data_IF_776887690289
#
_entry.id   IF_776887690289
#
_cell.length_a   1.000
_cell.length_b   1.000
_cell.length_c   1.000
_cell.angle_alpha   90.00
_cell.angle_beta   90.00
_cell.angle_gamma   90.00
#
_symmetry.space_group_name_H-M   'P 1'
#
loop_
_entity.id
_entity.type
_entity.pdbx_description
1 polymer ?
#
# COMPACT_ATOMS: atom_id res chain seq x y z
N UNK A 1 3.95 4.11 -3.33
CA UNK A 1 4.35 3.93 -1.97
C UNK A 1 4.99 2.86 -2.27
N UNK A 2 5.33 1.60 -2.88
CA UNK A 2 6.35 0.81 -2.97
C UNK A 2 7.65 0.91 -3.20
N UNK A 3 8.13 2.14 -4.27
CA UNK A 3 9.54 2.89 -4.01
C UNK A 3 9.51 3.89 -3.00
N UNK A 4 8.73 4.52 -2.43
CA UNK A 4 8.94 5.04 -1.02
C UNK A 4 9.47 3.84 -0.01
N UNK A 5 8.95 2.98 0.03
CA UNK A 5 8.86 1.82 1.09
C UNK A 5 10.46 1.16 1.37
N UNK A 6 10.99 1.01 -0.49
CA UNK A 6 12.27 0.42 -0.44
C UNK A 6 12.90 1.50 -0.26
N UNK A 7 13.00 2.48 -0.49
CA UNK A 7 14.03 3.46 -0.36
C UNK A 7 14.32 4.14 1.19
N UNK A 8 12.91 4.54 1.74
CA UNK A 8 13.37 4.54 3.39
C UNK A 8 13.65 3.06 3.99
N UNK A 9 14.04 2.36 3.72
CA UNK A 9 14.87 0.22 4.05
C UNK A 9 16.00 0.49 3.01
N UNK A 10 16.26 1.60 2.42
CA UNK A 10 17.99 1.67 1.68
C UNK A 10 18.31 0.55 0.68
N UNK A 11 16.97 -0.48 0.59
CA UNK A 11 16.78 -1.43 -0.77
C UNK A 11 16.99 -0.71 -2.02
N UNK A 12 16.11 0.34 -2.40
CA UNK A 12 16.13 1.34 -3.51
C UNK A 12 17.40 2.12 -2.78
N UNK A 13 18.18 2.98 -3.71
CA UNK A 13 19.10 4.12 -3.76
C UNK A 13 18.82 5.01 -4.73
N UNK A 14 18.05 4.61 -6.02
CA UNK A 14 18.07 5.41 -6.96
C UNK A 14 17.15 6.62 -7.13
N UNK A 15 17.67 7.83 -7.50
CA UNK A 15 15.97 8.80 -7.51
C UNK A 15 14.48 7.98 -7.84
N UNK A 16 13.64 8.74 -7.87
CA UNK A 16 12.34 8.01 -8.37
C UNK A 16 12.38 7.96 -10.00
N UNK A 17 12.72 9.01 -10.42
CA UNK A 17 13.10 9.20 -11.66
C UNK A 17 13.61 8.41 -12.50
N UNK A 18 14.78 7.91 -11.94
CA UNK A 18 15.58 6.69 -12.36
C UNK A 18 14.67 5.43 -12.46
N UNK A 19 14.62 4.85 -10.82
CA UNK A 19 14.06 3.74 -10.36
C UNK A 19 12.70 3.18 -11.09
N UNK A 20 12.02 4.13 -11.15
CA UNK A 20 10.52 3.90 -11.35
C UNK A 20 10.42 3.64 -12.90
N UNK A 21 11.24 3.79 -13.62
CA UNK A 21 11.75 3.82 -15.24
C UNK A 21 12.65 2.39 -15.74
N UNK A 22 13.88 2.43 -14.86
CA UNK A 22 14.79 1.55 -15.04
C UNK A 22 13.70 -0.29 -14.59
N UNK A 23 12.98 -0.07 -13.56
CA UNK A 23 12.62 -1.44 -12.94
C UNK A 23 11.33 -1.33 -13.11
N UNK A 24 10.81 -1.86 -14.11
CA UNK A 24 9.17 -2.12 -13.99
C UNK A 24 8.37 -2.52 -12.96
N UNK A 25 8.88 -3.53 -12.12
CA UNK A 25 8.15 -3.61 -10.55
C UNK A 25 7.11 -3.01 -10.35
N UNK A 26 7.82 -1.47 -10.36
CA UNK A 26 6.78 -0.01 -9.56
C UNK A 26 5.83 -0.11 -10.18
N UNK A 27 6.04 0.09 -11.27
CA UNK A 27 4.63 0.08 -12.51
C UNK A 27 3.73 -1.15 -12.63
N UNK A 28 4.15 -2.10 -12.92
CA UNK A 28 3.23 -3.40 -12.72
C UNK A 28 2.79 -3.38 -11.46
N UNK A 29 3.24 -3.25 -10.19
CA UNK A 29 2.74 -3.43 -9.23
C UNK A 29 1.30 -2.62 -9.11
N UNK A 30 1.27 -1.69 -9.67
CA UNK A 30 0.00 -0.62 -10.02
C UNK A 30 -1.12 -0.80 -11.21
N UNK A 31 -0.56 -1.79 -11.84
CA UNK A 31 -1.54 -2.55 -12.79
C UNK A 31 -2.42 -3.70 -12.02
N UNK A 32 -3.37 -2.99 -11.37
CA UNK A 32 -4.38 -3.71 -10.71
C UNK A 32 -5.38 -5.12 -11.67
N UNK A 33 -5.44 -4.03 -12.94
CA UNK A 33 -6.64 -4.83 -13.79
C UNK A 33 -6.26 -6.07 -14.09
N UNK A 34 -4.79 -6.12 -14.89
CA UNK A 34 -3.72 -7.32 -14.95
C UNK A 34 -4.08 -8.31 -13.55
N UNK A 35 -3.84 -7.76 -12.60
CA UNK A 35 -3.46 -8.73 -11.38
C UNK A 35 -4.92 -9.48 -10.83
N UNK A 36 -6.05 -8.55 -11.41
CA UNK A 36 -7.57 -9.23 -10.63
C UNK A 36 -7.93 -10.09 -11.92
N UNK A 37 -7.86 -9.59 -13.02
CA UNK A 37 -8.38 -9.87 -14.14
C UNK A 37 -8.50 -11.66 -14.06
N UNK A 38 -7.53 -12.30 -13.83
CA UNK A 38 -7.69 -13.99 -14.50
C UNK A 38 -9.06 -14.56 -12.74
N UNK A 39 -8.80 -13.83 -11.82
CA UNK A 39 -9.78 -14.12 -10.78
C UNK A 39 -11.37 -13.77 -11.20
N UNK A 40 -11.43 -13.07 -12.19
CA UNK A 40 -12.69 -12.47 -12.53
C UNK A 40 -13.32 -13.22 -13.74
N UNK A 41 -12.15 -13.31 -14.22
CA UNK A 41 -12.49 -14.57 -15.56
C UNK A 41 -12.99 -15.96 -14.90
N UNK A 42 -11.95 -16.43 -13.90
CA UNK A 42 -11.91 -17.55 -13.52
C UNK A 42 -13.39 -17.71 -12.39
N UNK A 43 -13.57 -17.26 -11.79
CA UNK A 43 -14.69 -16.86 -10.58
C UNK A 43 -16.12 -16.46 -10.84
N UNK A 44 -15.75 -14.79 -11.94
CA UNK A 44 -16.77 -14.28 -12.46
C UNK A 44 -17.27 -13.29 -11.44
N UNK A 45 -17.55 -12.43 -11.99
CA UNK A 45 -17.44 -10.60 -11.22
C UNK A 45 -18.57 -10.81 -9.98
N UNK A 46 -19.78 -11.60 -10.01
CA UNK A 46 -20.63 -11.68 -8.57
C UNK A 46 -19.77 -12.09 -7.58
N UNK A 47 -18.64 -12.96 -7.80
CA UNK A 47 -18.08 -14.15 -6.48
C UNK A 47 -16.97 -12.79 -6.04
N UNK A 48 -16.69 -12.03 -6.83
CA UNK A 48 -14.89 -11.11 -6.78
C UNK A 48 -16.01 -9.20 -6.36
N UNK A 49 -16.17 -8.84 -4.90
CA UNK A 49 -16.29 -7.75 -4.59
C UNK A 49 -15.01 -6.41 -5.13
N UNK A 50 -15.14 -5.55 -5.37
CA UNK A 50 -13.68 -4.57 -6.01
C UNK A 50 -14.29 -3.69 -5.04
N UNK A 51 -13.26 -3.14 -4.13
CA UNK A 51 -13.41 -1.93 -3.19
C UNK A 51 -12.72 -0.59 -3.77
N UNK A 52 -12.57 0.08 -3.65
CA UNK A 52 -11.83 1.22 -3.62
C UNK A 52 -11.54 2.02 -2.55
N UNK A 53 -10.47 2.12 -2.52
CA UNK A 53 -9.83 2.25 -0.82
C UNK A 53 -10.21 4.05 -0.37
N UNK A 54 -9.93 4.83 -0.99
CA UNK A 54 -10.10 5.96 -1.20
C UNK A 54 -12.04 6.75 -0.57
N UNK A 55 -13.07 5.37 -1.61
CA UNK A 55 -14.03 5.52 -1.42
C UNK A 55 -14.60 4.92 0.59
N UNK A 56 -13.85 3.94 0.63
CA UNK A 56 -13.59 3.04 2.28
C UNK A 56 -13.54 3.93 3.23
N UNK A 57 -12.32 4.85 2.90
CA UNK A 57 -11.77 5.93 3.97
C UNK A 57 -12.35 7.21 3.96
N UNK A 58 -13.39 7.75 3.17
CA UNK A 58 -14.03 8.39 2.89
C UNK A 58 -16.01 8.28 3.75
N UNK A 59 -16.49 6.85 3.49
CA UNK A 59 -17.07 6.26 4.16
C UNK A 59 -17.33 4.89 4.47
N UNK A 60 -16.57 4.45 6.06
CA UNK A 60 -15.76 3.21 6.32
C UNK A 60 -17.75 2.57 6.37
N UNK A 61 -18.98 3.39 6.92
CA UNK A 61 -19.60 2.58 7.09
C UNK A 61 -20.71 1.82 6.12
N UNK A 62 -20.58 2.46 5.27
CA UNK A 62 -21.36 2.20 4.19
C UNK A 62 -20.77 0.93 3.17
N UNK A 63 -19.18 0.85 3.44
CA UNK A 63 -18.98 -0.22 2.69
C UNK A 63 -18.89 -1.52 3.87
N UNK A 64 -18.71 -1.57 4.71
CA UNK A 64 -19.35 -1.91 5.34
C UNK A 64 -20.46 -3.32 5.31
N UNK A 65 -21.15 -2.55 4.96
CA UNK A 65 -22.65 -3.00 4.59
C UNK A 65 -22.80 -3.16 3.50
N UNK A 66 -22.35 -2.67 2.18
CA UNK A 66 -21.87 -3.08 0.79
C UNK A 66 -21.04 -4.26 1.26
N UNK A 67 -19.52 -4.68 1.75
CA UNK A 67 -19.74 -6.37 2.23
C UNK A 67 -20.61 -7.25 2.72
N UNK A 68 -21.45 -6.66 3.88
CA UNK A 68 -22.11 -7.48 4.68
C UNK A 68 -23.19 -8.01 3.17
N UNK A 69 -23.59 -7.04 2.54
CA UNK A 69 -24.35 -7.69 1.43
C UNK A 69 -23.89 -8.66 0.13
N UNK A 70 -22.47 -8.53 -0.06
CA UNK A 70 -21.92 -9.33 -0.93
C UNK A 70 -21.61 -10.63 -0.32
N UNK A 71 -21.16 -10.85 1.36
CA UNK A 71 -21.84 -12.05 1.70
C UNK A 71 -22.61 -12.54 1.85
N UNK A 72 -23.53 -12.04 1.94
CA UNK A 72 -25.39 -11.98 2.27
C UNK A 72 -25.31 -12.46 4.03
N UNK A 73 -24.42 -11.72 4.47
CA UNK A 73 -24.78 -11.28 6.28
C UNK A 73 -25.41 -10.35 6.96
N UNK A 74 -26.03 -10.60 7.86
CA UNK A 74 -26.48 -9.35 8.66
C UNK A 74 -26.03 -8.47 8.42
N UNK A 75 -25.56 -7.52 8.23
CA UNK A 75 -24.93 -6.05 8.93
C UNK A 75 -25.70 -5.40 9.97
N UNK A 76 -24.86 -5.84 11.17
CA UNK A 76 -25.10 -5.88 12.78
C UNK A 76 -23.96 -5.00 13.08
N UNK A 77 -24.51 -3.89 14.13
CA UNK A 77 -23.27 -3.18 15.06
C UNK A 77 -22.29 -2.66 14.18
N UNK A 78 -22.85 -2.56 12.64
CA UNK A 78 -21.58 -1.91 12.25
C UNK A 78 -21.49 -0.31 12.30
N UNK A 79 -22.61 0.38 12.51
CA UNK A 79 -22.77 1.70 13.28
C UNK A 79 -22.09 2.11 14.24
N UNK A 80 -21.80 1.27 15.24
CA UNK A 80 -21.10 1.43 16.63
C UNK A 80 -19.64 1.31 16.20
N UNK A 81 -18.76 0.92 14.92
CA UNK A 81 -17.65 0.54 14.76
C UNK A 81 -17.06 2.02 15.00
N UNK A 82 -15.48 1.89 15.19
CA UNK A 82 -14.64 3.29 15.49
C UNK A 82 -14.29 3.09 14.51
N UNK A 83 -14.37 4.03 13.06
CA UNK A 83 -13.52 4.06 12.15
C UNK A 83 -12.82 4.96 11.90
N UNK A 84 -12.13 5.78 13.31
CA UNK A 84 -10.72 6.58 13.89
C UNK A 84 -9.58 5.86 13.03
N UNK A 85 -9.11 6.72 12.22
CA UNK A 85 -7.33 5.83 11.93
C UNK A 85 -6.80 5.69 12.33
N UNK A 86 -6.18 3.98 12.85
CA UNK A 86 -5.33 3.70 13.82
C UNK A 86 -4.08 3.19 13.54
N UNK A 87 -3.44 3.17 12.25
CA UNK A 87 -2.55 3.05 11.72
C UNK A 87 -1.90 4.27 10.71
N UNK A 88 -1.50 5.30 11.13
CA UNK A 88 -1.05 6.07 9.73
C UNK A 88 0.40 5.65 9.53
N UNK A 89 0.58 5.45 7.98
CA UNK A 89 1.36 5.04 7.45
C UNK A 89 3.25 5.63 7.81
N UNK A 90 2.99 7.46 8.68
CA UNK A 90 3.58 8.37 8.72
C UNK A 90 4.26 8.31 10.36
N UNK A 91 5.60 8.68 10.59
CA UNK A 91 6.63 8.12 11.75
C UNK A 91 6.65 6.51 12.41
N UNK A 92 6.22 5.68 11.44
CA UNK A 92 7.10 4.34 11.46
C UNK A 92 8.64 4.40 11.50
N UNK A 93 9.20 3.50 12.79
CA UNK A 93 11.02 3.92 12.91
C UNK A 93 11.50 2.20 12.24
N UNK A 94 11.94 2.29 10.72
CA UNK A 94 12.59 1.20 9.97
C UNK A 94 14.06 0.97 11.05
N UNK A 95 14.52 0.06 10.79
CA UNK A 95 16.20 -0.27 10.25
C UNK A 95 16.56 0.02 8.84
N UNK A 96 17.08 0.93 8.91
CA UNK A 96 18.23 1.28 8.04
C UNK A 96 19.28 0.76 7.33
N UNK A 97 19.77 0.17 8.36
CA UNK A 97 21.11 -1.04 7.34
C UNK A 97 20.44 -2.04 7.48
N UNK A 98 21.58 -2.35 6.35
CA UNK A 98 20.71 -3.80 5.98
C UNK A 98 21.61 -5.04 6.97
N UNK A 99 22.39 -4.59 7.36
CA UNK A 99 23.42 -5.20 8.30
C UNK A 99 22.69 -5.27 9.19
N UNK A 100 22.53 -4.94 10.25
CA UNK A 100 21.15 -4.97 11.36
C UNK A 100 19.79 -5.53 11.09
N UNK A 101 19.27 -5.75 9.75
CA UNK A 101 18.45 -6.39 9.24
C UNK A 101 18.53 -7.62 9.13
N UNK A 102 20.24 -7.76 8.97
CA UNK A 102 20.65 -9.32 8.72
C UNK A 102 21.00 -9.77 9.84
N UNK A 103 21.72 -9.43 10.85
CA UNK A 103 21.79 -9.29 12.23
C UNK A 103 20.56 -9.66 13.10
N UNK A 104 19.36 -9.15 13.06
CA UNK A 104 18.39 -9.61 13.77
C UNK A 104 17.31 -10.59 13.06
N UNK A 105 18.02 -10.83 11.91
CA UNK A 105 17.41 -12.23 11.28
C UNK A 105 18.03 -13.27 11.67
N UNK A 106 19.42 -13.47 12.25
CA UNK A 106 20.81 -14.26 12.81
C UNK A 106 19.66 -15.42 13.86
N UNK A 107 20.29 -16.45 13.79
CA UNK A 107 19.76 -17.30 14.38
C UNK A 107 20.26 -17.21 15.82
N UNK A 108 21.49 -16.68 15.96
CA UNK A 108 21.56 -16.27 17.44
C UNK A 108 20.65 -14.95 17.91
N UNK A 109 21.04 -14.20 17.20
CA UNK A 109 19.37 -13.23 18.24
C UNK A 109 18.01 -13.42 18.22
N UNK A 110 17.53 -14.45 17.12
CA UNK A 110 16.46 -14.90 17.32
C UNK A 110 16.50 -15.88 18.43
N UNK A 111 17.30 -16.49 18.67
CA UNK A 111 17.76 -17.34 20.63
C UNK A 111 17.94 -16.58 21.55
N UNK A 112 18.21 -14.87 21.49
CA UNK A 112 18.31 -14.59 22.13
C UNK A 112 17.55 -13.31 22.42
N UNK A 113 16.12 -12.99 21.63
CA UNK A 113 15.24 -11.64 21.28
C UNK A 113 14.28 -12.22 22.74
N UNK A 114 13.43 -13.69 22.75
CA UNK A 114 12.31 -13.59 24.01
C UNK A 114 13.32 -13.27 25.64
N UNK A 115 14.60 -13.36 25.41
CA UNK A 115 15.14 -12.65 27.04
C UNK A 115 15.81 -11.00 26.94
N UNK A 116 15.16 -10.24 26.27
CA UNK A 116 15.16 -9.54 26.18
C UNK A 116 13.82 -8.05 26.40
N UNK A 117 13.55 -7.87 27.61
CA UNK A 117 12.92 -6.93 28.25
C UNK A 117 12.41 -5.83 27.56
N UNK A 118 10.87 -5.52 27.22
CA UNK A 118 10.51 -4.98 26.31
C UNK A 118 10.85 -3.47 26.53
N UNK A 119 11.07 -2.84 27.93
CA UNK A 119 12.09 -1.93 28.37
C UNK A 119 12.98 -1.37 27.68
N UNK A 120 14.36 -2.28 27.52
CA UNK A 120 15.46 -2.72 26.74
C UNK A 120 15.01 -1.98 25.07
N UNK A 121 14.65 -3.05 24.32
CA UNK A 121 13.92 -3.28 23.15
C UNK A 121 13.41 -2.39 22.47
N UNK A 122 12.86 -1.30 23.28
CA UNK A 122 11.95 -0.35 22.27
C UNK A 122 13.12 0.82 22.21
N UNK A 123 13.35 1.60 23.15
CA UNK A 123 15.01 2.25 22.93
C UNK A 123 16.11 2.23 21.76
N UNK A 124 16.20 0.59 22.02
CA UNK A 124 17.14 -0.02 21.27
C UNK A 124 16.57 0.28 20.02
N UNK A 125 15.47 -0.33 19.24
CA UNK A 125 15.14 -0.58 18.58
C UNK A 125 14.86 1.35 17.73
N UNK A 126 14.51 2.13 18.75
CA UNK A 126 14.44 3.58 18.46
C UNK A 126 15.83 4.02 17.76
N UNK A 127 16.66 3.71 18.60
CA UNK A 127 17.98 4.68 18.21
C UNK A 127 18.39 4.09 16.85
N UNK A 128 18.42 2.67 16.70
CA UNK A 128 19.02 1.74 15.01
C UNK A 128 17.96 2.26 14.14
N UNK A 129 16.27 2.69 14.50
CA UNK A 129 15.97 3.12 13.67
C UNK A 129 15.96 4.39 13.00
N UNK A 130 16.17 4.19 11.65
CA UNK A 130 16.18 6.02 11.21
C UNK A 130 14.49 6.19 10.87
N UNK A 131 14.12 7.50 11.08
CA UNK A 131 12.66 8.04 11.03
C UNK A 131 12.69 8.18 9.81
N UNK A 132 11.49 8.31 8.81
CA UNK A 132 11.43 8.65 7.67
C UNK A 132 10.94 10.40 7.64
N UNK A 133 11.65 10.73 7.85
CA UNK A 133 11.06 12.74 8.02
C UNK A 133 10.40 13.12 6.87
N UNK A 134 10.30 12.85 5.93
CA UNK A 134 9.77 13.04 4.88
C UNK A 134 9.68 11.93 3.46
N UNK A 135 8.44 11.54 2.86
CA UNK A 135 8.27 10.81 1.78
C UNK A 135 8.66 11.37 0.29
N UNK A 136 9.31 10.53 -0.61
CA UNK A 136 10.25 11.81 -1.55
C UNK A 136 8.90 11.98 -2.40
N UNK A 137 9.22 13.38 -2.66
CA UNK A 137 8.16 13.51 -3.66
C UNK A 137 8.68 13.22 -5.03
N UNK A 138 7.42 12.80 -6.09
CA UNK A 138 7.47 13.17 -7.67
C UNK A 138 7.38 13.84 -8.19
N UNK A 139 8.08 14.22 -9.17
CA UNK A 139 7.83 16.01 -9.91
C UNK A 139 6.51 15.83 -10.90
N UNK A 140 6.10 16.40 -11.02
CA UNK A 140 5.15 16.82 -12.34
C UNK A 140 4.75 16.43 -13.36
N UNK A 141 5.90 15.99 -13.74
CA UNK A 141 6.71 15.08 -15.22
C UNK A 141 6.65 13.75 -14.90
N UNK A 142 7.18 13.52 -13.98
CA UNK A 142 7.16 12.00 -13.58
C UNK A 142 6.01 11.31 -13.25
N UNK A 143 5.26 12.42 -12.52
CA UNK A 143 3.81 11.81 -12.28
C UNK A 143 2.80 11.42 -13.60
N UNK A 144 2.83 12.69 -14.47
CA UNK A 144 2.25 12.35 -15.90
C UNK A 144 2.64 11.05 -16.70
N UNK A 145 4.43 11.06 -16.50
CA UNK A 145 4.83 9.99 -17.22
C UNK A 145 4.48 8.54 -16.81
N UNK A 146 4.70 8.50 -15.14
CA UNK A 146 4.01 7.58 -14.51
C UNK A 146 2.60 6.58 -15.17
N UNK A 147 1.41 8.26 -15.10
CA UNK A 147 0.12 7.85 -15.67
C UNK A 147 -0.10 7.60 -16.77
N UNK A 148 0.88 7.91 -17.90
CA UNK A 148 0.80 7.35 -19.35
C UNK A 148 1.09 5.63 -18.69
N UNK A 149 1.94 5.25 -18.79
CA UNK A 149 1.94 3.51 -18.12
C UNK A 149 0.80 3.00 -17.75
N UNK A 150 0.12 3.87 -17.21
CA UNK A 150 -1.17 2.70 -16.05
C UNK A 150 -2.77 3.42 -16.70
N UNK A 151 -3.06 4.39 -17.48
CA UNK A 151 -3.98 4.52 -17.91
C UNK A 151 -5.08 3.49 -18.85
N UNK A 152 -4.16 2.88 -19.34
CA UNK A 152 -4.62 1.25 -20.08
C UNK A 152 -5.40 0.40 -19.20
N UNK A 153 -4.42 0.52 -17.84
CA UNK A 153 -5.11 -0.64 -17.50
C UNK A 153 -6.17 -0.18 -16.36
N UNK A 154 -6.08 1.79 -16.20
CA UNK A 154 -6.95 1.93 -15.26
C UNK A 154 -8.58 2.21 -15.93
N UNK A 155 -8.62 2.55 -17.22
CA UNK A 155 -9.68 2.22 -18.39
C UNK A 155 -10.30 0.63 -18.39
N UNK A 156 -9.64 -0.60 -18.09
CA UNK A 156 -9.75 -1.81 -17.58
C UNK A 156 -10.44 -1.74 -16.42
N UNK A 157 -9.97 -1.22 -15.91
CA UNK A 157 -10.56 -1.22 -14.36
C UNK A 157 -11.96 -0.48 -14.31
N UNK A 158 -12.24 0.73 -14.69
CA UNK A 158 -13.59 1.16 -15.11
C UNK A 158 -14.48 0.54 -15.77
N UNK A 159 -14.15 -0.52 -16.76
CA UNK A 159 -15.01 -1.51 -17.09
C UNK A 159 -14.87 -2.40 -16.28
N UNK A 160 -14.68 -2.92 -15.66
CA UNK A 160 -15.12 -4.01 -14.51
C UNK A 160 -15.73 -3.21 -13.79
N UNK A 161 -15.27 -2.27 -13.15
CA UNK A 161 -16.41 -1.82 -11.98
C UNK A 161 -17.44 -1.25 -12.97
N UNK A 162 -17.99 -1.07 -14.39
CA UNK A 162 -19.02 -0.41 -14.79
C UNK A 162 -19.08 1.02 -14.28
N UNK A 163 -18.13 2.16 -14.49
CA UNK A 163 -18.61 3.26 -13.83
C UNK A 163 -16.66 3.66 -13.97
N UNK A 164 -16.98 5.44 -13.91
CA UNK A 164 -15.63 5.78 -14.55
C UNK A 164 -14.64 5.91 -13.04
N UNK A 165 -14.01 6.26 -12.70
CA UNK A 165 -12.68 6.04 -11.31
C UNK A 165 -11.75 8.18 -11.61
N UNK A 166 -12.68 8.32 -11.75
CA UNK A 166 -12.71 10.18 -11.85
C UNK A 166 -11.38 10.38 -10.83
N UNK A 167 -11.33 9.85 -9.50
CA UNK A 167 -10.89 10.16 -8.10
C UNK A 167 -9.49 9.72 -8.14
N UNK A 168 -9.36 8.81 -9.06
CA UNK A 168 -7.86 8.42 -9.70
C UNK A 168 -7.18 9.29 -10.72
N UNK A 169 -8.00 9.64 -11.75
CA UNK A 169 -7.45 10.83 -12.54
C UNK A 169 -6.96 11.95 -11.70
N UNK A 170 -7.16 11.97 -11.02
CA UNK A 170 -7.07 13.75 -10.27
C UNK A 170 -5.74 13.81 -10.50
N UNK A 171 -5.00 14.98 -10.83
CA UNK A 171 -3.80 15.17 -10.36
C UNK A 171 -2.78 15.19 -11.27
N UNK A 172 -2.90 14.09 -12.44
CA UNK A 172 -2.40 13.47 -13.93
C UNK A 172 -2.92 14.26 -14.94
N UNK A 173 -4.19 14.18 -15.04
CA UNK A 173 -4.62 15.21 -16.36
C UNK A 173 -4.53 16.56 -16.55
N UNK A 174 -3.99 17.31 -17.22
CA UNK A 174 -3.94 18.71 -17.61
C UNK A 174 -5.69 18.75 -17.33
#
# INVERSE_FOLDING_TARGET
SHYTHNFVRKIETQPPEIATISDPVYINRSRYSVQIRPYLELFGSDNILLLIFEEYIADQISMLKRIASFLNITPSFFDQSDTSPKHQSTGSYYLGSESLREFTKSSLFRKVRPYIPAGIRQPLRRRLSDKIDEKPEFSPVLRQTLWRFVEDDITCMESFLNRRLDMWRQGYTE
#
